data_IF_877046601315
#
_entry.id   IF_877046601315
#
_cell.length_a   1.000
_cell.length_b   1.000
_cell.length_c   1.000
_cell.angle_alpha   90.00
_cell.angle_beta   90.00
_cell.angle_gamma   90.00
#
_symmetry.space_group_name_H-M   'P 1'
#
loop_
_entity.id
_entity.type
_entity.pdbx_description
1 polymer ?
#
# COMPACT_ATOMS: atom_id res chain seq x y z
N UNK A 1 -37.38 -21.39 -4.88
CA UNK A 1 -36.81 -20.22 -6.53
C UNK A 1 -36.21 -19.28 -5.72
N UNK A 2 -35.24 -19.70 -6.10
CA UNK A 2 -33.46 -18.83 -5.91
C UNK A 2 -34.01 -17.52 -6.90
N UNK A 3 -33.77 -16.56 -5.87
CA UNK A 3 -33.79 -14.75 -6.58
C UNK A 3 -32.71 -14.31 -6.46
N UNK A 4 -31.27 -14.68 -6.40
CA UNK A 4 -30.32 -14.27 -5.89
C UNK A 4 -29.33 -14.46 -6.93
N UNK A 5 -29.45 -14.51 -8.07
CA UNK A 5 -28.37 -14.57 -8.65
C UNK A 5 -27.57 -13.15 -9.30
N UNK A 6 -27.78 -12.25 -9.09
CA UNK A 6 -27.51 -11.13 -9.00
C UNK A 6 -26.31 -10.94 -7.94
N UNK A 7 -26.25 -11.50 -6.66
CA UNK A 7 -25.10 -11.41 -5.67
C UNK A 7 -24.03 -11.93 -5.55
N UNK A 8 -23.78 -13.15 -6.59
CA UNK A 8 -22.74 -13.66 -7.48
C UNK A 8 -21.89 -12.82 -8.23
N UNK A 9 -22.75 -12.00 -9.29
CA UNK A 9 -22.09 -11.60 -9.75
C UNK A 9 -21.37 -10.35 -9.61
N UNK A 10 -21.95 -9.72 -8.19
CA UNK A 10 -21.77 -8.64 -7.29
C UNK A 10 -20.16 -9.07 -6.98
N UNK A 11 -19.92 -10.17 -6.89
CA UNK A 11 -18.38 -10.37 -6.08
C UNK A 11 -17.70 -10.97 -6.72
N UNK A 12 -17.81 -10.24 -8.41
CA UNK A 12 -16.51 -10.34 -9.24
C UNK A 12 -15.50 -9.64 -9.24
N UNK A 13 -14.56 -9.81 -9.11
CA UNK A 13 -13.08 -8.82 -8.86
C UNK A 13 -12.95 -7.86 -9.91
N UNK A 14 -13.12 -6.60 -9.36
CA UNK A 14 -12.21 -5.57 -10.80
C UNK A 14 -11.28 -5.62 -11.08
N UNK A 15 -10.82 -5.11 -12.64
CA UNK A 15 -9.00 -5.19 -12.35
C UNK A 15 -8.37 -4.72 -11.04
N UNK A 16 -9.18 -3.49 -10.91
CA UNK A 16 -8.12 -2.82 -10.10
C UNK A 16 -8.80 -3.44 -8.24
N UNK A 17 -9.25 -4.00 -7.94
CA UNK A 17 -9.71 -5.08 -6.77
C UNK A 17 -8.78 -6.06 -6.79
N UNK A 18 -8.20 -6.58 -7.94
CA UNK A 18 -7.51 -7.74 -8.57
C UNK A 18 -5.76 -6.98 -8.26
N UNK A 19 -5.72 -6.24 -8.78
CA UNK A 19 -4.83 -5.25 -8.87
C UNK A 19 -3.72 -5.07 -7.46
N UNK A 20 -5.08 -4.61 -6.60
CA UNK A 20 -4.80 -4.19 -5.10
C UNK A 20 -4.48 -5.60 -4.82
N UNK A 21 -5.15 -6.59 -4.31
CA UNK A 21 -4.94 -8.24 -4.11
C UNK A 21 -3.13 -8.32 -4.54
N UNK A 22 -2.65 -8.15 -5.67
CA UNK A 22 -1.63 -8.07 -6.02
C UNK A 22 -0.79 -7.44 -5.16
N UNK A 23 -0.66 -6.23 -5.56
CA UNK A 23 0.29 -5.42 -4.85
C UNK A 23 0.48 -5.46 -3.49
N UNK A 24 -0.69 -5.89 -2.44
CA UNK A 24 -0.35 -6.63 -0.95
C UNK A 24 0.40 -8.09 -1.11
N UNK A 25 0.47 -8.84 -2.21
CA UNK A 25 0.48 -9.87 -2.02
C UNK A 25 2.40 -9.73 -2.37
N UNK A 26 2.40 -8.78 -3.56
CA UNK A 26 3.81 -9.50 -3.72
C UNK A 26 4.92 -7.81 -3.56
N UNK A 27 4.50 -6.78 -3.13
CA UNK A 27 5.25 -5.43 -2.92
C UNK A 27 6.39 -6.31 -1.94
N UNK A 28 6.70 -7.05 -1.00
CA UNK A 28 7.73 -7.10 -0.44
C UNK A 28 8.00 -8.57 -0.84
N UNK A 29 7.01 -9.82 -0.72
CA UNK A 29 7.38 -11.03 -0.59
C UNK A 29 8.05 -11.50 -2.24
N UNK A 30 7.33 -10.37 -3.37
CA UNK A 30 8.37 -10.82 -4.47
C UNK A 30 8.19 -9.38 -5.37
N UNK A 31 9.10 -8.48 -4.93
CA UNK A 31 9.38 -7.62 -5.73
C UNK A 31 9.21 -6.96 -6.72
N UNK A 32 9.90 -8.08 -7.37
CA UNK A 32 10.23 -8.19 -8.67
C UNK A 32 8.91 -8.75 -9.62
N UNK A 33 8.09 -9.02 -9.46
CA UNK A 33 6.90 -9.62 -9.59
C UNK A 33 5.97 -8.00 -9.54
N UNK A 34 6.21 -7.42 -8.58
CA UNK A 34 5.13 -6.33 -7.96
C UNK A 34 5.62 -4.77 -9.07
N UNK A 35 6.99 -4.93 -9.60
CA UNK A 35 6.96 -4.15 -10.53
C UNK A 35 6.76 -3.90 -11.73
N UNK A 36 5.89 -5.13 -12.16
CA UNK A 36 5.29 -4.93 -13.30
C UNK A 36 4.09 -5.20 -13.35
N UNK A 37 3.33 -4.72 -11.98
CA UNK A 37 2.27 -4.50 -11.62
C UNK A 37 2.00 -2.92 -12.12
N UNK A 38 3.06 -2.30 -11.86
CA UNK A 38 2.85 -0.45 -12.16
C UNK A 38 3.19 0.28 -12.83
N UNK A 39 2.22 1.32 -13.60
CA UNK A 39 2.30 1.62 -14.60
C UNK A 39 3.68 2.67 -14.54
N UNK A 40 4.35 3.27 -15.81
CA UNK A 40 5.90 3.85 -15.66
C UNK A 40 5.26 5.25 -15.61
N UNK A 41 4.21 5.78 -15.33
CA UNK A 41 3.96 7.27 -14.81
C UNK A 41 2.98 7.04 -13.72
N UNK A 42 3.22 6.12 -12.78
CA UNK A 42 2.56 5.78 -11.60
C UNK A 42 3.09 6.65 -11.02
N UNK A 43 1.70 7.38 -10.13
CA UNK A 43 1.68 8.34 -8.35
C UNK A 43 1.50 7.67 -7.30
N UNK A 44 2.26 7.60 -6.70
CA UNK A 44 2.37 6.79 -4.98
C UNK A 44 2.35 8.02 -4.02
N UNK A 45 1.04 8.06 -3.58
CA UNK A 45 0.90 9.24 -2.53
C UNK A 45 1.01 8.99 -0.88
N UNK A 46 1.92 9.30 -0.32
CA UNK A 46 1.87 8.90 1.24
C UNK A 46 1.54 9.88 2.00
N UNK A 47 0.47 9.86 2.15
CA UNK A 47 -0.45 10.82 3.01
C UNK A 47 0.14 11.80 4.11
N UNK A 48 0.83 10.94 4.86
CA UNK A 48 1.26 11.50 5.95
C UNK A 48 2.84 11.56 6.36
N UNK A 49 3.76 11.35 5.13
CA UNK A 49 5.40 10.84 5.26
C UNK A 49 5.76 12.16 5.60
N UNK A 50 5.28 14.03 5.03
CA UNK A 50 6.17 14.65 6.02
C UNK A 50 6.28 15.18 7.22
N UNK A 51 5.22 14.45 8.09
CA UNK A 51 5.67 14.41 9.50
C UNK A 51 6.43 13.81 9.67
N UNK A 52 7.06 12.17 8.86
CA UNK A 52 8.03 11.82 9.19
C UNK A 52 9.46 12.28 8.45
N UNK A 53 9.34 13.86 7.81
CA UNK A 53 10.56 13.99 7.35
C UNK A 53 10.94 13.88 5.55
N UNK A 54 9.74 12.94 5.42
CA UNK A 54 9.91 12.36 3.90
C UNK A 54 8.70 12.84 3.06
N UNK A 55 9.40 12.63 1.84
CA UNK A 55 8.19 13.12 0.57
C UNK A 55 6.89 12.83 0.72
N UNK A 56 6.38 13.36 0.47
CA UNK A 56 4.42 13.24 0.75
C UNK A 56 4.02 12.02 -0.97
N UNK A 57 4.84 12.22 -2.30
CA UNK A 57 4.30 11.98 -3.19
C UNK A 57 5.63 11.33 -3.69
N UNK A 58 5.31 10.42 -4.89
CA UNK A 58 6.46 9.83 -5.58
C UNK A 58 6.14 9.94 -6.84
N UNK A 59 6.57 9.99 -7.86
CA UNK A 59 6.17 10.38 -9.39
C UNK A 59 7.02 9.45 -9.77
N UNK A 60 6.39 8.41 -10.89
CA UNK A 60 6.90 7.63 -12.08
C UNK A 60 7.70 6.52 -11.84
N UNK A 61 7.89 5.45 -12.49
CA UNK A 61 8.37 4.46 -11.63
C UNK A 61 9.91 3.80 -10.84
N UNK A 62 10.77 5.17 -11.30
CA UNK A 62 12.08 4.61 -10.42
C UNK A 62 12.05 5.46 -9.48
N UNK A 63 11.17 6.53 -8.88
CA UNK A 63 11.07 6.46 -7.52
C UNK A 63 10.10 5.62 -6.90
N UNK A 64 9.11 5.27 -7.41
CA UNK A 64 8.11 4.09 -6.85
C UNK A 64 9.06 2.79 -6.60
N UNK A 65 9.61 2.18 -7.23
CA UNK A 65 10.65 1.19 -7.34
C UNK A 65 11.85 1.44 -5.89
N UNK A 66 12.62 2.39 -6.41
CA UNK A 66 13.51 3.07 -4.85
C UNK A 66 12.66 3.03 -3.64
N UNK A 67 11.72 3.64 -3.79
CA UNK A 67 10.68 3.34 -2.03
C UNK A 67 10.68 2.41 -1.65
N UNK A 68 9.90 1.18 -2.64
CA UNK A 68 9.89 0.25 -2.50
C UNK A 68 10.80 -0.71 -1.87
N UNK A 69 12.00 -0.50 -2.64
CA UNK A 69 13.32 -1.03 -2.26
C UNK A 69 13.94 -1.09 -0.92
N UNK A 70 13.36 0.32 -0.14
CA UNK A 70 13.89 0.84 0.51
C UNK A 70 13.08 0.38 1.40
N UNK A 71 11.86 0.44 1.33
CA UNK A 71 11.35 -0.46 2.59
C UNK A 71 11.23 -2.33 3.06
N UNK A 72 11.72 -2.63 1.63
CA UNK A 72 12.10 -3.71 1.84
C UNK A 72 13.01 -4.47 1.86
N UNK A 73 14.03 -3.46 2.49
CA UNK A 73 15.27 -4.00 2.63
C UNK A 73 15.52 -3.34 4.08
N UNK A 74 14.51 -2.32 4.59
CA UNK A 74 14.79 -1.85 6.18
C UNK A 74 13.76 -2.47 7.08
N UNK A 75 12.90 -3.76 6.54
CA UNK A 75 11.92 -4.24 7.13
C UNK A 75 12.38 -5.94 7.29
N UNK A 76 12.11 -6.24 8.35
CA UNK A 76 12.69 -8.02 8.32
C UNK A 76 11.47 -8.51 8.51
N UNK A 77 10.99 -9.39 7.86
CA UNK A 77 10.06 -10.37 7.72
C UNK A 77 9.06 -9.87 7.63
N UNK A 78 8.70 -8.93 6.87
CA UNK A 78 7.28 -7.77 7.18
C UNK A 78 5.72 -8.59 6.02
N UNK A 79 5.18 -8.59 6.81
CA UNK A 79 3.74 -9.36 5.96
C UNK A 79 2.65 -8.65 6.23
N UNK A 80 1.77 -8.40 5.35
CA UNK A 80 0.39 -8.03 5.81
C UNK A 80 -0.69 -9.31 5.50
N UNK A 81 -1.62 -8.44 6.43
CA UNK A 81 -2.83 -9.94 6.81
C UNK A 81 -3.80 -8.95 7.15
N UNK A 82 -4.82 -9.79 7.44
CA UNK A 82 -6.42 -9.20 7.57
C UNK A 82 -6.91 -8.24 6.62
N UNK A 83 -6.81 -7.93 5.29
CA UNK A 83 -6.97 -7.80 4.02
C UNK A 83 -8.51 -7.94 3.64
N UNK A 84 -9.09 -6.99 3.81
CA UNK A 84 -9.90 -6.61 3.04
C UNK A 84 -10.40 -5.47 2.02
N UNK A 85 -10.92 -5.61 0.58
CA UNK A 85 -10.67 -4.69 -0.52
C UNK A 85 -12.20 -4.24 -0.98
N UNK A 86 -12.47 -2.99 -0.95
CA UNK A 86 -14.31 -2.25 -2.09
C UNK A 86 -13.31 -1.97 -3.07
N UNK A 87 -14.28 -1.85 -3.72
CA UNK A 87 -14.49 -1.33 -5.26
C UNK A 87 -14.90 -0.70 -4.97
N UNK A 88 -14.75 0.58 -5.82
CA UNK A 88 -15.37 1.89 -6.31
C UNK A 88 -16.31 2.14 -6.78
N UNK A 89 -17.61 2.48 -7.00
CA UNK A 89 -18.41 2.47 -7.88
C UNK A 89 -18.37 2.71 -9.15
N UNK A 90 -16.70 3.90 -9.55
CA UNK A 90 -16.78 3.47 -10.96
C UNK A 90 -15.79 1.91 -11.29
N UNK A 91 -16.02 1.13 -10.99
CA UNK A 91 -15.32 0.32 -11.41
C UNK A 91 -13.47 0.05 -11.54
N UNK A 92 -12.68 1.26 -11.80
CA UNK A 92 -11.33 2.12 -11.99
C UNK A 92 -10.68 1.60 -10.90
N UNK A 93 -11.38 1.70 -9.65
CA UNK A 93 -10.52 1.76 -8.00
C UNK A 93 -11.05 0.66 -7.23
N UNK A 94 -10.16 0.73 -6.22
CA UNK A 94 -10.57 -0.02 -4.88
C UNK A 94 -9.66 0.43 -3.70
N UNK A 95 -10.25 0.33 -3.12
CA UNK A 95 -9.51 0.43 -0.90
C UNK A 95 -9.16 -0.68 -0.73
N UNK A 96 -8.60 -0.73 -0.27
CA UNK A 96 -7.98 -2.09 0.88
C UNK A 96 -7.67 -1.59 2.40
N UNK A 97 -8.08 -2.10 3.33
CA UNK A 97 -7.68 -2.20 4.78
C UNK A 97 -6.97 -2.88 5.08
N UNK A 98 -5.57 -3.21 5.36
CA UNK A 98 -4.87 -4.17 5.58
C UNK A 98 -3.87 -3.89 6.91
N UNK A 99 -3.59 -4.62 7.78
CA UNK A 99 -2.41 -4.77 8.48
C UNK A 99 -1.18 -5.28 8.14
N UNK A 100 -0.18 -4.74 8.87
CA UNK A 100 1.43 -4.86 8.67
C UNK A 100 2.27 -5.45 9.55
N UNK A 101 2.82 -6.03 9.47
CA UNK A 101 3.94 -6.09 10.63
C UNK A 101 5.30 -6.87 10.50
N UNK A 102 6.18 -5.95 11.01
CA UNK A 102 7.56 -6.52 10.51
C UNK A 102 8.29 -6.16 11.60
N UNK A 103 10.07 -5.97 11.20
CA UNK A 103 10.98 -5.65 12.59
C UNK A 103 11.57 -4.74 11.44
N UNK A 104 11.86 -3.59 12.18
CA UNK A 104 12.88 -3.06 11.43
C UNK A 104 14.30 -2.77 11.84
N UNK A 105 14.95 -3.37 10.90
CA UNK A 105 16.54 -4.00 10.85
C UNK A 105 16.95 -2.90 11.50
N UNK A 106 17.08 -1.45 11.70
CA UNK A 106 17.90 -0.44 12.01
C UNK A 106 18.20 -0.40 13.93
N UNK A 107 16.68 -0.56 14.06
CA UNK A 107 16.53 -0.15 15.47
C UNK A 107 16.43 -1.57 16.25
N UNK A 108 16.01 -2.78 15.51
CA UNK A 108 15.49 -3.81 16.14
C UNK A 108 14.18 -3.73 16.73
N UNK A 109 13.19 -2.86 15.97
CA UNK A 109 11.61 -2.68 16.95
C UNK A 109 10.84 -2.89 16.05
N UNK A 110 9.70 -3.66 16.85
CA UNK A 110 8.56 -4.01 15.79
C UNK A 110 8.00 -2.97 15.45
N UNK A 111 7.56 -2.97 13.90
CA UNK A 111 6.82 -2.27 13.39
C UNK A 111 4.83 -2.82 13.24
N UNK A 112 4.32 -2.51 13.57
CA UNK A 112 2.96 -2.81 13.70
C UNK A 112 2.11 -1.72 13.18
N UNK A 113 1.35 -1.89 11.93
CA UNK A 113 0.76 -0.97 11.38
C UNK A 113 -0.54 -1.12 10.85
N UNK A 114 -1.52 -0.43 10.77
CA UNK A 114 -2.81 -0.13 10.30
C UNK A 114 -3.18 0.88 9.16
N UNK A 115 -3.16 0.12 7.66
CA UNK A 115 -3.24 0.84 6.36
C UNK A 115 -4.71 0.79 6.13
N UNK A 116 -4.83 1.81 4.90
CA UNK A 116 -5.97 2.29 4.43
C UNK A 116 -5.21 2.78 2.61
N UNK A 117 -5.61 1.74 1.22
CA UNK A 117 -4.80 1.72 0.67
C UNK A 117 -5.85 2.02 -0.19
N UNK A 118 -5.71 3.17 -1.57
CA UNK A 118 -6.50 4.11 -2.09
C UNK A 118 -5.94 3.54 -3.61
N UNK A 119 -6.01 2.60 -4.52
CA UNK A 119 -5.77 2.84 -5.70
C UNK A 119 -6.91 2.77 -6.90
N UNK A 120 -6.24 3.36 -8.65
CA UNK A 120 -6.50 3.45 -9.58
C UNK A 120 -5.62 2.95 -10.39
N UNK A 121 -6.49 1.88 -11.37
CA UNK A 121 -6.14 1.19 -12.23
C UNK A 121 -6.19 1.95 -14.00
N UNK A 122 -5.41 1.78 -14.54
CA UNK A 122 -5.10 2.59 -15.61
C UNK A 122 -4.46 1.35 -16.61
N UNK A 123 -5.10 1.57 -18.32
CA UNK A 123 -4.79 -0.12 -18.68
C UNK A 123 -4.11 -1.12 -18.47
N UNK A 124 -4.56 -1.96 -17.27
CA UNK A 124 -4.02 -2.88 -16.45
C UNK A 124 -3.07 -3.15 -15.97
N UNK A 125 -2.87 -1.65 -15.12
CA UNK A 125 -1.64 -1.65 -14.00
C UNK A 125 -2.13 -0.24 -13.38
N UNK A 126 -1.32 -0.46 -12.31
CA UNK A 126 -1.48 0.57 -10.94
C UNK A 126 -0.87 2.20 -11.40
N UNK A 127 -1.94 2.51 -11.70
CA UNK A 127 -1.61 4.13 -12.27
C UNK A 127 -1.21 5.02 -10.84
N UNK A 128 -2.33 4.71 -10.14
CA UNK A 128 -2.28 5.88 -8.75
C UNK A 128 -2.35 4.70 -7.48
N UNK A 129 -1.56 4.87 -6.35
CA UNK A 129 -1.52 5.00 -5.11
C UNK A 129 -1.66 5.90 -3.98
N UNK A 130 -2.64 6.16 -3.10
CA UNK A 130 -1.87 6.67 -1.96
C UNK A 130 -2.64 5.86 -0.50
N UNK A 131 -1.68 5.91 0.28
CA UNK A 131 -1.48 4.83 1.56
C UNK A 131 -1.80 6.16 2.81
N UNK A 132 -2.26 5.70 2.93
CA UNK A 132 -2.82 5.97 5.36
C UNK A 132 -1.92 5.15 5.92
N UNK A 133 -1.44 5.67 6.68
CA UNK A 133 -1.03 4.43 7.78
C UNK A 133 -0.77 5.57 8.90
N UNK A 134 -0.09 4.92 10.30
CA UNK A 134 -0.18 5.57 11.20
C UNK A 134 0.85 6.48 11.57
N UNK A 135 1.45 7.87 11.06
CA UNK A 135 2.54 8.27 11.17
C UNK A 135 3.23 8.25 12.91
N UNK A 136 2.22 8.31 14.09
CA UNK A 136 3.23 7.71 14.99
C UNK A 136 3.64 6.61 15.26
N UNK A 137 3.23 5.23 15.26
CA UNK A 137 3.95 4.06 15.25
C UNK A 137 4.94 4.40 14.31
N UNK A 138 4.86 4.88 13.08
CA UNK A 138 6.22 4.90 12.43
C UNK A 138 7.40 5.31 12.79
N UNK A 139 6.93 6.73 13.39
CA UNK A 139 7.94 7.24 13.67
C UNK A 139 8.42 6.73 15.38
N UNK A 140 8.15 5.95 15.94
CA UNK A 140 8.64 5.04 16.69
C UNK A 140 8.97 4.14 16.48
N UNK A 141 8.53 3.35 15.53
CA UNK A 141 9.08 2.15 15.21
C UNK A 141 10.62 2.33 14.69
N UNK A 142 10.80 3.59 13.99
CA UNK A 142 11.98 3.71 13.11
C UNK A 142 13.00 4.56 14.34
N UNK A 143 12.31 5.16 14.85
CA UNK A 143 12.95 6.34 16.11
C UNK A 143 13.66 7.48 15.51
N UNK A 144 12.48 7.95 14.69
CA UNK A 144 12.31 9.29 14.03
C UNK A 144 12.10 10.20 14.95
N UNK A 145 11.55 11.46 14.71
CA UNK A 145 11.02 12.67 15.04
C UNK A 145 9.96 12.35 14.47
N UNK A 146 8.68 13.18 14.65
CA UNK A 146 7.70 13.75 14.25
C UNK A 146 7.50 15.31 14.13
N UNK A 147 7.72 15.27 12.73
CA UNK A 147 8.32 17.08 12.34
C UNK A 147 6.59 18.07 13.09
N UNK A 148 7.16 18.94 13.60
CA UNK A 148 5.90 20.03 13.61
C UNK A 148 5.31 19.68 15.28
N UNK A 149 5.72 18.65 15.72
CA UNK A 149 5.29 18.36 17.35
C UNK A 149 6.48 18.62 18.39
N UNK A 150 6.08 19.74 18.89
CA UNK A 150 7.04 20.02 19.46
C UNK A 150 6.59 18.79 21.13
N UNK A 151 8.03 18.81 21.38
CA UNK A 151 8.31 17.90 22.59
C UNK A 151 8.05 18.07 24.11
#
# INVERSE_FOLDING_TARGET
>A
MDCHPSIKEDNQMTIASDLLQQHVQTLVDDNARWQNLIADNIVWELAYARSLGHPAQLSGREEAVRHATWFVNAVENFRFFDLKVYDLADRQGAIAEVKGEGLIKSTGRVYCQDYVIFLRAADGKIAFLREYFDPVRAAQALNTPILGVES
#
